data_IF_712299585643
#
_entry.id   IF_712299585643
#
_cell.length_a   1.000
_cell.length_b   1.000
_cell.length_c   1.000
_cell.angle_alpha   90.00
_cell.angle_beta   90.00
_cell.angle_gamma   90.00
#
_symmetry.space_group_name_H-M   'P 1'
#
loop_
_entity.id
_entity.type
_entity.pdbx_description
1 polymer ?
#
# COMPACT_ATOMS: atom_id res chain seq x y z
N UNK A 1 1.71 -0.93 -10.63
CA UNK A 1 0.64 -1.25 -9.47
C UNK A 1 1.92 -0.15 -8.44
N UNK A 2 2.70 -0.74 -8.12
CA UNK A 2 3.35 -0.08 -6.74
C UNK A 2 3.93 1.43 -6.46
N UNK A 3 4.69 1.61 -7.82
CA UNK A 3 4.62 3.05 -7.76
C UNK A 3 3.50 3.71 -7.65
N UNK A 4 1.97 3.52 -8.67
CA UNK A 4 0.76 4.09 -8.70
C UNK A 4 0.15 4.19 -6.88
N UNK A 5 0.41 3.15 -6.50
CA UNK A 5 0.02 3.13 -5.02
C UNK A 5 1.02 3.74 -3.99
N UNK A 6 1.98 3.69 -4.15
CA UNK A 6 3.13 4.89 -3.55
C UNK A 6 2.52 6.73 -3.87
N UNK A 7 2.12 7.00 -4.70
CA UNK A 7 1.66 8.42 -5.43
C UNK A 7 0.41 8.34 -4.77
N UNK A 8 -0.38 7.38 -5.12
CA UNK A 8 -1.98 8.01 -4.03
C UNK A 8 -2.21 8.11 -2.79
N UNK A 9 -1.44 6.78 -1.93
CA UNK A 9 -0.95 6.87 -0.95
C UNK A 9 -0.24 8.24 -0.23
N UNK A 10 0.98 8.51 -0.78
CA UNK A 10 1.28 9.89 -0.40
C UNK A 10 0.55 11.14 -0.49
N UNK A 11 -0.35 11.22 -1.75
CA UNK A 11 -1.32 12.59 -1.84
C UNK A 11 -2.38 12.55 -0.84
N UNK A 12 -2.79 11.20 -0.68
CA UNK A 12 -3.81 11.14 0.41
C UNK A 12 -3.70 11.35 1.85
N UNK A 13 -2.05 10.85 2.38
CA UNK A 13 -1.45 11.24 3.37
C UNK A 13 -0.92 12.88 3.71
N UNK A 14 -0.98 13.41 2.87
CA UNK A 14 -0.53 14.46 2.51
C UNK A 14 -2.07 15.41 2.78
N UNK A 15 -3.07 15.35 2.03
CA UNK A 15 -4.42 15.82 1.76
C UNK A 15 -4.92 15.97 3.64
N UNK A 16 -4.59 15.15 3.77
CA UNK A 16 -5.34 14.55 5.17
C UNK A 16 -4.05 14.97 6.44
N UNK A 17 -3.30 15.59 6.46
CA UNK A 17 -2.07 16.44 7.33
C UNK A 17 -2.64 17.65 6.88
N UNK A 18 -3.35 18.09 5.55
CA UNK A 18 -3.41 19.83 5.71
C UNK A 18 -5.05 19.78 6.11
N UNK A 19 -6.10 19.02 6.21
CA UNK A 19 -7.21 18.88 6.38
C UNK A 19 -7.24 18.81 8.23
N UNK A 20 -6.22 18.62 8.58
CA UNK A 20 -6.56 18.01 10.29
C UNK A 20 -5.67 19.66 10.47
N UNK A 21 -4.74 19.91 10.22
CA UNK A 21 -4.42 21.28 10.29
C UNK A 21 -5.37 22.96 10.56
N UNK A 22 -6.39 22.13 9.66
CA UNK A 22 -7.81 23.37 9.64
C UNK A 22 -8.61 22.89 10.55
N UNK A 23 -8.55 21.70 10.96
CA UNK A 23 -9.58 21.02 11.70
C UNK A 23 -9.33 20.87 13.45
N UNK A 24 -8.29 21.99 13.85
CA UNK A 24 -8.77 21.96 15.77
C UNK A 24 -9.54 22.13 16.75
N UNK A 25 -10.92 22.05 15.79
CA UNK A 25 -11.77 21.98 16.51
C UNK A 25 -12.74 21.51 16.59
N UNK A 26 -12.46 19.91 16.70
CA UNK A 26 -13.17 18.62 16.39
C UNK A 26 -13.12 17.84 17.91
N UNK A 27 -13.40 18.67 19.16
CA UNK A 27 -13.82 17.68 19.78
C UNK A 27 -14.66 16.20 19.69
N UNK A 28 -14.59 15.71 20.58
CA UNK A 28 -15.43 14.70 21.30
C UNK A 28 -15.85 13.16 19.61
N UNK A 29 -14.81 13.19 18.84
CA UNK A 29 -14.96 12.03 18.16
C UNK A 29 -14.22 10.48 18.15
N UNK A 30 -14.73 9.48 18.54
CA UNK A 30 -13.73 8.44 18.22
C UNK A 30 -12.79 8.12 17.45
N UNK A 31 -11.72 7.29 18.18
CA UNK A 31 -10.32 7.24 16.87
C UNK A 31 -11.14 6.69 15.65
N UNK A 32 -11.95 5.86 15.45
CA UNK A 32 -12.46 5.04 14.69
C UNK A 32 -13.07 5.78 13.78
N UNK A 33 -13.80 6.75 14.10
CA UNK A 33 -14.87 7.71 13.37
C UNK A 33 -14.44 8.67 12.88
N UNK A 34 -13.16 9.43 13.57
CA UNK A 34 -12.17 9.96 12.78
C UNK A 34 -11.31 9.70 11.65
N UNK A 35 -11.29 8.49 12.05
CA UNK A 35 -10.06 7.65 10.49
C UNK A 35 -11.18 7.46 9.35
N UNK A 36 -12.43 7.29 9.86
CA UNK A 36 -13.89 6.21 8.52
C UNK A 36 -13.26 7.14 7.14
N UNK A 37 -13.79 8.64 7.18
CA UNK A 37 -13.86 8.71 6.25
C UNK A 37 -12.65 9.12 5.09
N UNK A 38 -11.45 9.27 5.78
CA UNK A 38 -10.45 8.96 4.69
C UNK A 38 -9.85 7.20 4.64
N UNK A 39 -10.38 6.74 5.44
CA UNK A 39 -9.93 5.31 5.18
C UNK A 39 -11.17 4.75 3.67
N UNK A 40 -11.80 5.20 3.77
CA UNK A 40 -13.14 4.97 3.20
C UNK A 40 -12.54 5.97 1.92
N UNK A 41 -12.56 6.72 2.08
CA UNK A 41 -11.87 7.81 0.27
C UNK A 41 -10.65 6.90 -0.39
N UNK A 42 -9.80 6.43 0.83
CA UNK A 42 -8.20 5.64 0.07
C UNK A 42 -8.92 4.08 -0.19
N UNK A 43 -9.93 3.63 0.41
CA UNK A 43 -10.24 2.19 -0.69
C UNK A 43 -11.38 2.18 -1.63
N UNK A 44 -11.88 3.42 -1.76
CA UNK A 44 -12.39 4.02 -2.92
C UNK A 44 -11.65 4.40 -4.30
N UNK A 45 -10.45 4.85 -3.99
CA UNK A 45 -9.59 5.30 -4.73
C UNK A 45 -8.78 3.96 -5.33
N UNK A 46 -8.35 3.17 -4.36
CA UNK A 46 -7.56 2.01 -4.41
C UNK A 46 -8.51 0.93 -5.36
N UNK A 47 -9.75 1.00 -4.66
CA UNK A 47 -10.39 -0.25 -5.92
C UNK A 47 -10.91 0.59 -7.49
N UNK A 48 -10.87 1.96 -7.55
CA UNK A 48 -11.26 2.26 -8.71
C UNK A 48 -9.67 2.41 -9.82
N UNK A 49 -8.91 2.65 -9.19
CA UNK A 49 -7.49 2.12 -10.08
C UNK A 49 -7.00 0.73 -9.79
N UNK A 50 -7.25 -0.23 -9.09
CA UNK A 50 -6.84 -1.56 -9.05
C UNK A 50 -7.67 -1.82 -10.73
N UNK A 51 -8.76 -1.40 -10.72
CA UNK A 51 -9.96 -2.16 -12.05
C UNK A 51 -9.08 -1.75 -13.13
N UNK A 52 -8.91 0.01 -13.01
CA UNK A 52 -8.39 0.07 -14.21
C UNK A 52 -7.11 -0.75 -14.90
N UNK A 53 -6.15 -0.94 -13.87
CA UNK A 53 -5.04 -1.66 -13.98
C UNK A 53 -4.99 -3.06 -14.36
N UNK A 54 -6.40 -3.39 -13.43
CA UNK A 54 -6.44 -4.93 -13.99
C UNK A 54 -7.23 -5.31 -15.14
N UNK A 55 -7.68 -4.66 -15.94
CA UNK A 55 -8.26 -4.47 -17.03
C UNK A 55 -7.34 -4.10 -18.10
N UNK A 56 -6.53 -3.13 -18.66
CA UNK A 56 -5.32 -2.99 -19.05
C UNK A 56 -4.47 -4.38 -19.30
N UNK A 57 -3.74 -4.65 -18.07
CA UNK A 57 -3.42 -5.77 -17.62
C UNK A 57 -3.80 -7.04 -18.63
N UNK A 58 -4.78 -7.03 -17.86
CA UNK A 58 -5.73 -8.30 -18.34
C UNK A 58 -5.89 -8.43 -19.82
N UNK A 59 -5.55 -7.20 -20.39
CA UNK A 59 -6.26 -7.56 -21.66
C UNK A 59 -4.66 -7.26 -22.93
N UNK A 60 -3.47 -7.50 -21.69
CA UNK A 60 -1.94 -6.69 -22.34
C UNK A 60 -1.47 -9.11 -22.28
N UNK A 61 -1.89 -9.51 -21.24
CA UNK A 61 -1.31 -10.24 -20.23
C UNK A 61 -2.31 -12.00 -21.21
N UNK A 62 -3.35 -11.87 -22.15
CA UNK A 62 -4.36 -12.45 -22.50
C UNK A 62 -4.20 -13.42 -21.26
N UNK A 63 -5.16 -13.19 -20.25
CA UNK A 63 -5.62 -13.93 -19.00
C UNK A 63 -7.07 -14.94 -19.41
N UNK A 64 -6.23 -15.85 -20.13
CA UNK A 64 -7.03 -17.10 -20.73
C UNK A 64 -7.29 -17.96 -19.80
N UNK A 65 -6.02 -18.61 -18.96
CA UNK A 65 -5.99 -19.33 -17.62
C UNK A 65 -6.83 -19.29 -16.57
N UNK A 66 -6.75 -18.24 -16.40
CA UNK A 66 -7.58 -17.59 -14.50
C UNK A 66 -8.82 -17.11 -15.12
N UNK A 67 -9.12 -16.63 -16.19
CA UNK A 67 -10.02 -15.31 -16.54
C UNK A 67 -10.13 -14.22 -15.73
N UNK A 68 -10.75 -13.41 -17.07
CA UNK A 68 -10.22 -11.77 -17.45
C UNK A 68 -11.04 -11.45 -15.69
N UNK A 69 -11.90 -11.94 -15.52
CA UNK A 69 -12.68 -10.94 -14.06
C UNK A 69 -12.20 -11.65 -12.81
N UNK A 70 -12.06 -12.59 -12.90
CA UNK A 70 -10.35 -13.28 -12.09
C UNK A 70 -9.31 -12.65 -11.45
N UNK A 71 -9.23 -12.46 -12.69
CA UNK A 71 -7.45 -11.57 -12.61
C UNK A 71 -7.96 -10.03 -12.15
N UNK A 72 -9.05 -9.64 -12.90
CA UNK A 72 -9.13 -8.03 -12.37
C UNK A 72 -9.56 -8.39 -10.61
N UNK A 73 -10.18 -9.08 -10.27
CA UNK A 73 -10.76 -9.03 -8.91
C UNK A 73 -8.96 -9.27 -7.96
N UNK A 74 -8.46 -10.28 -9.03
CA UNK A 74 -6.74 -9.96 -7.61
C UNK A 74 -6.25 -8.65 -8.15
N UNK A 75 -6.18 -7.86 -9.12
CA UNK A 75 -5.25 -6.67 -9.61
C UNK A 75 -5.95 -5.60 -8.27
N UNK A 76 -7.25 -5.79 -8.25
CA UNK A 76 -8.52 -4.78 -7.18
C UNK A 76 -7.88 -5.19 -5.60
N UNK A 77 -7.79 -6.38 -5.18
CA UNK A 77 -7.39 -6.80 -4.05
C UNK A 77 -5.73 -6.25 -3.40
N UNK A 78 -5.25 -6.53 -4.58
CA UNK A 78 -3.32 -5.59 -4.42
C UNK A 78 -3.35 -4.55 -4.16
N UNK A 79 -4.00 -3.49 -5.21
CA UNK A 79 -4.32 -2.38 -5.17
C UNK A 79 -4.55 -1.83 -3.38
N UNK A 80 -5.60 -2.45 -3.29
CA UNK A 80 -6.30 -2.33 -2.09
C UNK A 80 -5.33 -2.34 -0.87
N UNK A 81 -4.86 -4.19 -0.80
CA UNK A 81 -4.00 -4.00 0.25
C UNK A 81 -2.72 -2.69 0.16
N UNK A 82 -1.67 -2.29 -1.23
CA UNK A 82 -0.50 -1.53 -1.15
C UNK A 82 -1.25 -0.35 -0.45
N UNK A 83 -2.11 0.05 -1.35
CA UNK A 83 -2.50 1.66 -1.09
C UNK A 83 -2.67 1.60 0.33
N UNK A 84 -3.26 0.79 1.08
CA UNK A 84 -3.98 0.68 2.24
C UNK A 84 -2.76 0.55 3.34
N UNK A 85 -1.76 -0.21 3.00
CA UNK A 85 -0.46 -0.51 3.93
C UNK A 85 0.69 0.38 3.49
N UNK A 86 0.84 1.15 2.31
CA UNK A 86 1.49 2.36 2.44
C UNK A 86 0.80 3.54 3.24
N UNK A 87 -0.46 3.84 2.98
CA UNK A 87 -1.25 4.83 3.74
C UNK A 87 -1.39 4.52 4.81
N UNK A 88 -1.11 3.46 6.05
CA UNK A 88 -0.96 3.61 6.82
C UNK A 88 0.27 3.85 7.45
N UNK A 89 1.29 3.16 6.78
CA UNK A 89 2.92 3.60 6.88
C UNK A 89 3.24 5.17 7.05
N UNK A 90 2.31 6.02 6.03
CA UNK A 90 2.88 7.36 5.96
C UNK A 90 1.94 8.18 7.47
N UNK A 91 0.79 7.35 7.51
CA UNK A 91 -0.10 8.39 8.78
C UNK A 91 0.46 7.46 10.07
N UNK A 92 0.86 6.52 10.31
CA UNK A 92 1.55 6.08 11.86
C UNK A 92 2.86 6.70 12.03
N UNK A 93 3.64 6.58 10.86
CA UNK A 93 5.27 6.37 10.63
C UNK A 93 6.02 7.87 10.40
N UNK A 94 4.98 8.79 9.71
CA UNK A 94 4.96 10.33 9.31
C UNK A 94 6.49 9.69 8.01
N UNK A 95 7.53 10.42 9.01
CA UNK A 95 8.74 10.76 8.02
C UNK A 95 9.35 9.06 7.84
N UNK A 96 9.36 8.44 9.11
CA UNK A 96 10.40 7.32 9.23
C UNK A 96 9.08 6.37 8.62
N UNK A 97 7.59 6.77 8.17
CA UNK A 97 7.20 5.85 7.42
C UNK A 97 7.29 5.98 5.45
N UNK A 98 8.22 7.01 5.39
CA UNK A 98 8.00 7.96 3.85
C UNK A 98 10.10 7.23 3.57
N UNK A 99 10.71 7.44 4.72
CA UNK A 99 11.95 6.42 4.94
C UNK A 99 11.89 4.92 3.85
N UNK A 100 10.75 4.43 4.85
CA UNK A 100 10.42 2.54 4.87
C UNK A 100 9.97 2.49 3.16
N UNK A 101 9.38 3.68 2.69
CA UNK A 101 8.51 2.79 1.55
C UNK A 101 9.68 3.41 0.55
N UNK A 102 10.17 4.46 0.63
CA UNK A 102 11.01 4.72 -0.49
C UNK A 102 12.17 4.08 -0.27
N UNK A 103 12.90 3.33 0.61
CA UNK A 103 13.94 2.16 0.64
C UNK A 103 13.13 0.86 0.09
N UNK A 104 12.04 0.73 0.26
CA UNK A 104 11.04 -0.80 -0.72
C UNK A 104 11.17 -0.60 -1.84
N UNK A 105 10.65 0.76 -1.75
CA UNK A 105 10.31 0.65 -3.54
C UNK A 105 11.60 0.96 -4.25
N UNK A 106 12.60 1.88 -3.56
CA UNK A 106 13.72 1.45 -3.84
C UNK A 106 14.49 0.52 -4.23
N UNK A 107 14.58 -0.56 -3.51
CA UNK A 107 15.33 -1.63 -3.09
C UNK A 107 14.25 -2.74 -4.35
N UNK A 108 13.22 -2.38 -4.71
CA UNK A 108 12.77 -3.05 -5.50
C UNK A 108 12.75 -3.16 -6.92
N UNK A 109 12.92 -1.16 -7.22
CA UNK A 109 13.62 -1.44 -8.41
C UNK A 109 15.07 -1.38 -8.93
N UNK A 110 15.87 -1.33 -7.93
CA UNK A 110 17.05 -1.84 -7.84
C UNK A 110 16.91 -2.85 -8.29
N UNK A 111 16.80 -4.45 -7.75
CA UNK A 111 16.89 -5.35 -7.40
C UNK A 111 15.83 -6.23 -8.61
N UNK A 112 14.71 -5.42 -9.26
CA UNK A 112 14.11 -5.78 -10.43
C UNK A 112 14.82 -6.17 -11.85
N UNK A 113 14.81 -7.24 -12.45
CA UNK A 113 15.34 -6.42 -14.42
C UNK A 113 14.88 -5.15 -15.07
N UNK A 114 13.95 -4.79 -14.37
CA UNK A 114 12.93 -4.03 -15.18
C UNK A 114 13.78 -2.32 -14.91
N UNK A 115 15.46 -2.49 -14.30
CA UNK A 115 16.39 -1.27 -14.67
C UNK A 115 17.23 -1.97 -15.37
N UNK A 116 17.14 -3.46 -15.68
CA UNK A 116 18.12 -3.74 -16.74
C UNK A 116 19.86 -4.49 -16.25
N UNK A 117 19.86 -4.48 -14.58
CA UNK A 117 21.18 -4.70 -14.46
C UNK A 117 20.67 -6.43 -14.14
N UNK A 118 21.03 -7.47 -15.21
CA UNK A 118 20.97 -8.73 -15.11
C UNK A 118 21.69 -9.42 -13.97
N UNK A 119 21.33 -9.38 -12.31
CA UNK A 119 22.06 -9.57 -11.27
C UNK A 119 21.79 -11.09 -11.35
N UNK A 120 23.07 -11.87 -11.73
CA UNK A 120 22.94 -13.49 -11.43
C UNK A 120 22.40 -13.35 -10.28
N UNK A 121 21.58 -14.71 -10.36
CA UNK A 121 20.74 -15.54 -9.07
C UNK A 121 21.79 -16.15 -8.51
N UNK A 122 23.21 -16.62 -8.33
CA UNK A 122 23.89 -16.85 -7.70
C UNK A 122 25.11 -16.11 -6.62
N UNK A 123 24.90 -14.45 -6.85
CA UNK A 123 25.21 -13.55 -6.09
C UNK A 123 24.20 -12.83 -4.77
N UNK A 124 24.68 -12.93 -3.73
CA UNK A 124 24.28 -12.09 -2.47
C UNK A 124 23.20 -11.70 -2.81
N UNK A 125 23.14 -10.76 -4.08
CA UNK A 125 21.80 -9.97 -4.49
C UNK A 125 20.47 -10.57 -4.53
N UNK A 126 21.28 -12.03 -5.27
CA UNK A 126 19.61 -12.95 -5.43
C UNK A 126 18.86 -13.51 -4.16
N UNK A 127 19.48 -13.93 -3.17
CA UNK A 127 19.22 -13.79 -1.94
C UNK A 127 18.13 -12.47 -1.13
N UNK A 128 19.01 -11.53 -1.47
CA UNK A 128 18.46 -10.17 -0.59
C UNK A 128 16.81 -9.84 -2.14
N UNK A 129 17.02 -10.52 -3.13
CA UNK A 129 15.73 -10.24 -4.09
C UNK A 129 14.25 -11.38 -3.30
N UNK A 130 14.91 -12.45 -2.49
CA UNK A 130 13.62 -13.27 -1.92
C UNK A 130 13.33 -12.59 -0.62
N UNK A 131 14.01 -11.44 0.25
CA UNK A 131 13.17 -10.88 1.10
C UNK A 131 12.54 -9.31 0.90
N UNK A 132 11.98 -9.33 -0.77
CA UNK A 132 11.50 -8.21 -1.22
C UNK A 132 9.86 -8.28 -0.94
N UNK A 133 9.51 -8.03 0.31
CA UNK A 133 8.00 -8.26 -0.04
C UNK A 133 7.25 -8.05 -0.98
N UNK A 134 7.88 -6.40 -2.02
CA UNK A 134 7.14 -7.33 -3.40
C UNK A 134 7.79 -7.58 -4.00
N UNK A 135 8.59 -8.20 -4.42
CA UNK A 135 9.00 -9.27 -5.13
C UNK A 135 8.60 -10.12 -5.06
N UNK A 136 7.77 -10.77 -3.68
CA UNK A 136 7.19 -11.55 -3.96
C UNK A 136 5.80 -11.91 -4.21
N UNK A 137 5.15 -10.43 -4.22
CA UNK A 137 3.86 -10.30 -5.02
C UNK A 137 3.86 -10.05 -6.39
N UNK A 138 5.10 -10.03 -7.16
CA UNK A 138 5.50 -10.21 -8.53
C UNK A 138 6.07 -11.69 -9.01
N UNK A 139 6.54 -11.91 -8.34
CA UNK A 139 6.45 -14.05 -8.87
C UNK A 139 5.19 -14.13 -8.76
N UNK A 140 4.34 -14.13 -7.66
CA UNK A 140 3.17 -15.26 -7.30
C UNK A 140 2.23 -14.48 -8.52
N UNK A 141 2.45 -13.28 -8.76
CA UNK A 141 1.65 -13.02 -10.04
C UNK A 141 1.88 -13.45 -11.15
N UNK A 142 2.92 -13.61 -11.54
CA UNK A 142 3.42 -14.63 -12.55
C UNK A 142 2.92 -15.78 -12.48
N UNK A 143 3.42 -16.47 -11.15
CA UNK A 143 2.79 -17.52 -11.19
C UNK A 143 1.36 -18.37 -11.79
N UNK A 144 0.40 -17.12 -11.17
CA UNK A 144 -0.71 -17.13 -11.38
C UNK A 144 -1.18 -16.35 -12.44
N UNK A 145 -0.63 -16.09 -13.67
CA UNK A 145 -0.58 -16.08 -14.98
C UNK A 145 -0.63 -17.42 -15.40
N UNK A 146 0.86 -17.78 -15.84
CA UNK A 146 1.14 -19.10 -16.08
C UNK A 146 0.35 -20.19 -15.17
N UNK A 147 -0.86 -20.14 -14.68
CA UNK A 147 -1.65 -21.04 -14.39
C UNK A 147 -1.49 -22.48 -13.20
N UNK A 148 -0.72 -21.62 -12.04
CA UNK A 148 -0.73 -22.67 -10.86
C UNK A 148 -2.27 -22.58 -10.12
N UNK A 149 -2.46 -23.96 -9.86
CA UNK A 149 -3.79 -24.34 -9.35
C UNK A 149 -4.28 -23.29 -7.94
N UNK A 150 -3.20 -22.82 -7.35
CA UNK A 150 -3.03 -22.47 -5.55
C UNK A 150 -3.71 -21.20 -5.99
N UNK A 151 -4.03 -20.39 -6.62
CA UNK A 151 -4.35 -19.09 -6.80
C UNK A 151 -5.46 -18.95 -5.94
N UNK A 152 -6.42 -19.58 -5.38
CA UNK A 152 -8.14 -19.43 -4.28
C UNK A 152 -7.47 -19.51 -3.20
N UNK A 153 -6.23 -20.29 -2.57
CA UNK A 153 -5.76 -19.59 -1.56
C UNK A 153 -5.00 -18.52 -1.34
N UNK A 154 -4.25 -18.21 -1.96
CA UNK A 154 -3.57 -16.68 -2.11
C UNK A 154 -4.46 -15.87 -2.32
N UNK A 155 -5.66 -15.64 -2.72
CA UNK A 155 -6.49 -14.53 -2.89
C UNK A 155 -7.29 -14.34 -1.49
N UNK A 156 -7.50 -15.64 -0.80
CA UNK A 156 -8.23 -15.51 1.12
C UNK A 156 -6.85 -14.29 1.64
N UNK A 157 -5.77 -15.23 1.47
CA UNK A 157 -4.85 -14.85 2.17
C UNK A 157 -4.62 -13.17 1.45
N UNK A 158 -5.00 -12.50 0.16
CA UNK A 158 -4.54 -11.21 0.35
C UNK A 158 -5.81 -10.60 0.67
N UNK A 159 -7.28 -10.99 0.71
CA UNK A 159 -8.58 -10.64 1.14
C UNK A 159 -7.85 -10.02 2.53
N UNK A 160 -7.69 -11.48 3.79
CA UNK A 160 -7.58 -11.21 4.93
C UNK A 160 -6.64 -10.48 5.35
N UNK A 161 -5.46 -9.88 4.53
CA UNK A 161 -4.52 -8.79 4.43
C UNK A 161 -4.61 -7.86 3.99
N UNK A 162 -5.80 -7.32 3.12
CA UNK A 162 -6.05 -6.51 3.00
C UNK A 162 -7.41 -5.97 4.13
N UNK A 163 -7.91 -6.58 4.56
CA UNK A 163 -9.00 -6.22 5.72
C UNK A 163 -8.13 -6.10 6.83
N UNK A 164 -7.22 -6.85 7.66
CA UNK A 164 -6.49 -6.39 8.41
C UNK A 164 -5.69 -5.13 8.40
N UNK A 165 -5.44 -4.58 6.77
CA UNK A 165 -4.92 -3.03 6.75
C UNK A 165 -6.00 -2.18 7.00
N UNK A 166 -7.26 -2.18 6.23
CA UNK A 166 -8.28 -1.04 6.82
C UNK A 166 -8.56 -1.55 8.08
N UNK A 167 -8.64 -2.28 8.71
CA UNK A 167 -8.76 -2.10 10.63
C UNK A 167 -7.85 -1.16 10.94
N UNK A 168 -6.49 -1.73 10.62
CA UNK A 168 -5.31 -0.90 11.18
C UNK A 168 -5.24 0.82 10.92
N UNK A 169 -5.91 1.09 9.19
CA UNK A 169 -6.19 2.57 8.83
C UNK A 169 -7.44 2.54 9.91
N UNK A 170 -7.95 2.35 10.13
CA UNK A 170 -9.48 2.94 11.35
C UNK A 170 -8.67 3.03 12.86
N UNK A 171 -7.75 2.25 13.46
CA UNK A 171 -7.47 2.29 14.54
C UNK A 171 -5.82 3.20 14.34
N UNK A 172 -5.70 4.32 13.59
CA UNK A 172 -4.54 4.54 13.42
C UNK A 172 -4.14 5.23 14.63
N UNK A 173 -3.37 5.27 15.51
CA UNK A 173 -3.28 6.57 17.04
C UNK A 173 -2.50 7.20 16.50
N UNK A 174 -2.80 8.25 16.64
CA UNK A 174 -1.70 9.82 16.31
C UNK A 174 -1.50 10.09 17.38
N UNK A 175 -0.22 9.96 17.59
CA UNK A 175 -0.21 10.09 18.69
C UNK A 175 0.39 11.89 18.15
N UNK A 176 -0.57 12.93 19.10
CA UNK A 176 -0.55 14.51 19.10
C UNK A 176 0.75 14.26 19.53
N UNK A 177 1.97 14.74 18.98
CA UNK A 177 2.76 15.59 19.21
C UNK A 177 2.44 16.30 20.67
N UNK A 178 2.82 17.05 21.71
CA UNK A 178 2.71 17.60 22.51
C UNK A 178 3.40 18.89 22.37
N UNK A 179 2.47 19.60 21.17
CA UNK A 179 2.71 21.22 20.62
C UNK A 179 1.91 21.91 21.73
N UNK A 180 1.92 21.57 22.84
CA UNK A 180 1.07 21.77 24.03
C UNK A 180 2.16 22.21 25.48
N UNK A 181 3.76 21.54 25.26
CA UNK A 181 4.30 21.78 26.50
C UNK A 181 5.31 22.75 26.33
N UNK A 182 5.75 23.15 25.09
CA UNK A 182 6.71 24.03 24.72
C UNK A 182 6.54 25.98 24.97
N UNK A 183 5.07 26.08 24.75
CA UNK A 183 4.31 27.11 24.96
C UNK A 183 3.87 27.60 26.21
N UNK A 184 4.15 26.49 26.93
CA UNK A 184 4.09 27.23 28.54
C UNK A 184 5.46 27.13 29.55
N UNK A 185 6.33 27.36 28.91
CA UNK A 185 7.66 27.45 29.66
C UNK A 185 8.39 28.39 29.15
N UNK A 186 8.15 29.39 28.19
CA UNK A 186 8.66 30.65 28.09
C UNK A 186 8.09 31.91 29.15
N UNK A 187 7.09 31.73 29.77
CA UNK A 187 6.21 32.06 30.71
C UNK A 187 6.57 32.12 32.37
N UNK A 188 7.86 31.68 32.58
CA UNK A 188 8.46 31.36 34.07
C UNK A 188 9.82 31.62 33.87
#
# INVERSE_FOLDING_TARGET
>A
MTLIALFTSYVISHQEKKRIQHDAFSEELSLASKNLPITFLTAFVAIAEGIIIGAISGNIFNTSHIGFILWMGICVILMLMLVMSFTYLLRQLQMVGMFIILSLVGIYLFLTDAVGLNIDRSSIFGTLQTYSPLQYIEVLLNRILNGENNFLILMYIFIGVAALFIVLNLFVIRKSTVESEEAANEDI
#
